data_IF_787481963771
#
_entry.id   IF_787481963771
#
_cell.length_a   1.000
_cell.length_b   1.000
_cell.length_c   1.000
_cell.angle_alpha   90.00
_cell.angle_beta   90.00
_cell.angle_gamma   90.00
#
_symmetry.space_group_name_H-M   'P 1'
#
loop_
_entity.id
_entity.type
_entity.pdbx_description
1 polymer ?
#
# COMPACT_ATOMS: atom_id res chain seq x y z
N UNK A 1 -8.75 24.78 47.39
CA UNK A 1 -9.55 25.50 46.67
C UNK A 1 -8.60 25.91 45.14
N UNK A 2 -8.74 24.59 44.47
CA UNK A 2 -9.44 24.53 42.59
C UNK A 2 -8.68 25.30 41.67
N UNK A 3 -8.36 24.82 40.48
CA UNK A 3 -8.20 25.06 39.83
C UNK A 3 -9.68 25.82 38.91
N UNK A 4 -9.22 26.66 38.47
CA UNK A 4 -10.73 27.39 37.34
C UNK A 4 -10.17 26.86 36.26
N UNK A 5 -11.18 26.11 35.25
CA UNK A 5 -11.12 25.45 34.42
C UNK A 5 -11.53 26.12 33.14
N UNK A 6 -10.83 27.07 32.36
CA UNK A 6 -11.41 27.60 30.88
C UNK A 6 -11.28 26.49 29.87
N UNK A 7 -12.15 26.39 29.37
CA UNK A 7 -12.41 25.43 27.93
C UNK A 7 -12.63 26.34 26.85
N UNK A 8 -11.66 26.44 25.91
CA UNK A 8 -12.15 27.33 24.79
C UNK A 8 -13.25 26.29 24.21
N UNK A 9 -14.05 26.62 23.95
CA UNK A 9 -15.21 26.17 22.93
C UNK A 9 -14.71 27.00 21.51
N UNK A 10 -14.05 26.02 20.80
CA UNK A 10 -14.24 26.19 19.37
C UNK A 10 -15.67 26.03 18.54
N UNK A 11 -16.22 27.53 18.53
CA UNK A 11 -17.76 27.06 17.24
C UNK A 11 -17.60 26.74 16.37
N UNK A 12 -17.79 25.66 15.88
CA UNK A 12 -18.32 25.02 14.55
C UNK A 12 -18.88 24.87 13.95
N UNK A 13 -19.86 26.56 14.04
CA UNK A 13 -21.17 27.00 12.94
C UNK A 13 -21.30 28.02 11.54
N UNK A 14 -21.28 27.10 11.14
CA UNK A 14 -21.33 28.34 9.60
C UNK A 14 -20.71 27.68 8.55
N UNK A 15 -20.80 27.04 7.91
CA UNK A 15 -21.42 26.40 6.82
C UNK A 15 -21.89 25.53 5.94
N UNK A 16 -22.83 25.65 6.13
CA UNK A 16 -24.15 24.35 5.29
C UNK A 16 -23.92 25.51 3.71
N UNK A 17 -22.80 24.94 2.95
CA UNK A 17 -23.42 24.92 1.77
C UNK A 17 -23.72 24.03 0.93
N UNK A 18 -24.97 23.92 0.55
CA UNK A 18 -25.93 24.06 -0.13
C UNK A 18 -25.41 22.83 -1.12
N UNK A 19 -25.77 21.82 -0.84
CA UNK A 19 -25.72 20.56 -1.54
C UNK A 19 -26.60 20.74 -2.97
N UNK A 20 -26.05 21.48 -3.60
CA UNK A 20 -26.92 21.59 -5.08
C UNK A 20 -27.33 20.15 -5.83
N UNK A 21 -28.48 20.08 -5.77
CA UNK A 21 -29.19 19.06 -6.34
C UNK A 21 -28.76 18.70 -7.68
N UNK A 22 -27.63 17.55 -7.69
CA UNK A 22 -27.35 17.51 -9.14
C UNK A 22 -28.67 16.47 -9.96
N UNK A 23 -29.52 17.88 -10.95
CA UNK A 23 -30.31 17.44 -11.65
C UNK A 23 -29.92 16.04 -12.88
N UNK A 24 -29.92 14.78 -12.78
CA UNK A 24 -29.80 14.56 -13.98
C UNK A 24 -30.41 14.93 -14.99
N UNK A 25 -30.04 15.15 -16.28
CA UNK A 25 -30.74 15.54 -17.42
C UNK A 25 -30.92 14.60 -18.08
N UNK A 26 -32.06 13.90 -18.12
CA UNK A 26 -32.43 12.62 -19.09
C UNK A 26 -33.12 13.44 -20.64
N UNK A 27 -31.87 13.07 -21.18
CA UNK A 27 -32.39 13.93 -22.50
C UNK A 27 -32.26 12.77 -23.48
N UNK A 28 -32.84 11.96 -23.59
CA UNK A 28 -33.53 11.27 -24.63
C UNK A 28 -35.10 11.50 -25.25
N UNK A 29 -34.69 12.51 -26.14
CA UNK A 29 -35.90 13.40 -26.89
C UNK A 29 -35.35 11.83 -28.16
N UNK A 30 -36.30 10.72 -28.21
CA UNK A 30 -36.60 9.85 -29.25
C UNK A 30 -37.86 10.18 -29.82
N UNK A 31 -37.52 11.45 -30.67
CA UNK A 31 -38.77 10.98 -31.87
C UNK A 31 -39.14 9.78 -32.00
N UNK A 32 -40.21 9.64 -31.47
CA UNK A 32 -41.10 8.90 -32.18
C UNK A 32 -41.96 9.66 -33.25
N UNK A 33 -41.52 8.71 -34.53
CA UNK A 33 -42.46 8.48 -35.83
C UNK A 33 -42.39 6.96 -36.24
N UNK A 34 -43.66 6.72 -36.15
CA UNK A 34 -44.26 5.16 -36.45
C UNK A 34 -44.30 5.01 -38.17
N UNK A 35 -43.31 3.75 -38.07
CA UNK A 35 -43.23 3.52 -40.04
C UNK A 35 -43.34 2.00 -39.59
N UNK A 36 -44.95 1.69 -39.31
CA UNK A 36 -45.26 0.35 -39.63
C UNK A 36 -45.25 0.38 -41.27
N UNK A 37 -44.39 -0.86 -41.59
CA UNK A 37 -44.24 -1.48 -43.08
C UNK A 37 -45.12 -2.71 -42.15
N UNK A 38 -45.76 -3.45 -42.82
CA UNK A 38 -46.46 -4.78 -42.89
C UNK A 38 -45.04 -5.75 -44.10
N UNK A 39 -44.55 -7.28 -44.06
CA UNK A 39 -45.26 -7.58 -44.71
C UNK A 39 -44.54 -9.11 -44.37
N UNK A 40 -45.73 -10.03 -44.08
CA UNK A 40 -45.83 -11.44 -43.76
C UNK A 40 -45.10 -12.12 -44.95
N UNK A 41 -44.40 -13.17 -44.30
CA UNK A 41 -44.41 -14.81 -44.54
C UNK A 41 -43.03 -15.77 -44.15
N UNK A 42 -43.73 -16.65 -43.13
CA UNK A 42 -42.97 -17.91 -43.04
C UNK A 42 -41.65 -18.73 -43.85
N UNK A 43 -40.79 -18.80 -43.42
CA UNK A 43 -40.35 -20.30 -43.84
C UNK A 43 -38.90 -20.21 -43.04
N UNK A 44 -38.69 -21.54 -42.34
CA UNK A 44 -37.77 -21.96 -41.72
C UNK A 44 -36.43 -21.89 -42.07
N UNK A 45 -35.84 -21.19 -41.52
CA UNK A 45 -34.14 -21.11 -42.04
C UNK A 45 -33.37 -21.60 -40.76
N UNK A 46 -33.09 -22.99 -40.89
CA UNK A 46 -32.26 -23.46 -39.57
C UNK A 46 -31.76 -22.57 -38.50
N UNK A 47 -31.79 -22.87 -37.17
CA UNK A 47 -31.26 -22.62 -36.14
C UNK A 47 -29.58 -22.79 -36.26
N UNK A 48 -29.30 -21.89 -36.76
CA UNK A 48 -27.32 -22.02 -36.42
C UNK A 48 -27.06 -21.35 -35.30
N UNK A 49 -27.32 -21.93 -34.32
CA UNK A 49 -26.90 -21.44 -33.15
C UNK A 49 -25.49 -21.04 -33.48
N UNK A 50 -25.26 -19.63 -33.84
CA UNK A 50 -23.52 -19.94 -33.32
C UNK A 50 -23.09 -20.19 -32.32
N UNK A 51 -22.22 -21.45 -32.38
CA UNK A 51 -21.41 -21.86 -31.32
C UNK A 51 -20.26 -20.96 -31.09
N UNK A 52 -20.45 -20.13 -30.62
CA UNK A 52 -19.37 -19.13 -30.06
C UNK A 52 -18.60 -19.72 -28.97
N UNK A 53 -17.25 -20.21 -29.32
CA UNK A 53 -16.56 -20.64 -28.68
C UNK A 53 -16.35 -19.48 -27.92
N UNK A 54 -16.42 -19.34 -26.74
CA UNK A 54 -15.76 -18.52 -25.58
C UNK A 54 -14.52 -18.77 -25.44
N UNK A 55 -14.03 -18.52 -26.46
CA UNK A 55 -12.60 -18.06 -26.09
C UNK A 55 -12.42 -17.27 -25.09
N UNK A 56 -11.92 -17.39 -23.79
CA UNK A 56 -11.11 -16.74 -22.97
C UNK A 56 -10.55 -15.87 -23.75
N UNK A 57 -11.79 -14.29 -23.98
CA UNK A 57 -11.19 -13.20 -24.20
C UNK A 57 -10.71 -12.75 -23.13
N UNK A 58 -9.13 -12.80 -23.10
CA UNK A 58 -8.54 -12.09 -21.92
C UNK A 58 -8.76 -10.93 -21.69
N UNK A 59 -10.10 -10.70 -20.21
CA UNK A 59 -10.22 -9.76 -19.81
C UNK A 59 -9.19 -9.03 -19.34
N UNK A 60 -8.82 -7.81 -20.40
CA UNK A 60 -7.68 -6.60 -20.49
C UNK A 60 -8.05 -5.55 -19.23
N UNK A 61 -8.91 -5.09 -18.99
CA UNK A 61 -9.26 -4.65 -18.01
C UNK A 61 -9.05 -5.29 -16.22
N UNK A 62 -9.98 -6.87 -16.39
CA UNK A 62 -9.50 -7.51 -14.96
C UNK A 62 -7.72 -7.28 -14.68
N UNK A 63 -7.05 -7.79 -15.68
CA UNK A 63 -5.81 -8.09 -15.44
C UNK A 63 -4.87 -6.98 -15.34
N UNK A 64 -5.86 -5.79 -15.75
CA UNK A 64 -5.18 -4.27 -15.46
C UNK A 64 -5.31 -4.06 -14.11
N UNK A 65 -6.90 -4.21 -13.37
CA UNK A 65 -7.06 -4.48 -12.07
C UNK A 65 -6.05 -5.31 -11.08
N UNK A 66 -5.78 -6.28 -11.99
CA UNK A 66 -4.89 -7.49 -10.89
C UNK A 66 -3.56 -7.03 -10.77
N UNK A 67 -2.81 -6.48 -11.80
CA UNK A 67 -1.31 -5.66 -12.03
C UNK A 67 -1.51 -4.30 -11.04
N UNK A 68 -2.64 -3.68 -10.72
CA UNK A 68 -2.63 -2.26 -10.39
C UNK A 68 -2.61 -2.87 -8.71
N UNK A 69 -3.38 -4.24 -8.17
CA UNK A 69 -3.63 -4.22 -6.83
C UNK A 69 -1.90 -5.31 -6.48
N UNK A 70 -1.71 -6.32 -7.18
CA UNK A 70 -0.21 -6.48 -7.08
C UNK A 70 1.23 -5.70 -6.57
N UNK A 71 0.51 -4.59 -7.60
CA UNK A 71 1.65 -3.47 -7.76
C UNK A 71 1.97 -2.18 -6.26
N UNK A 72 0.74 -2.60 -5.98
CA UNK A 72 0.27 -1.72 -4.76
C UNK A 72 0.63 -2.76 -3.58
N UNK A 73 0.36 -4.06 -3.36
CA UNK A 73 1.07 -5.09 -2.62
C UNK A 73 2.33 -5.24 -2.18
N UNK A 74 3.10 -5.36 -3.56
CA UNK A 74 4.11 -4.84 -3.42
C UNK A 74 4.75 -3.70 -3.39
N UNK A 75 4.20 -2.21 -3.13
CA UNK A 75 4.58 -1.74 -2.88
C UNK A 75 4.98 -1.15 -1.30
N UNK A 76 3.46 -1.89 -0.91
CA UNK A 76 2.60 -1.51 0.96
C UNK A 76 4.35 -2.39 1.38
N UNK A 77 4.40 -4.16 0.67
CA UNK A 77 5.97 -4.91 1.26
C UNK A 77 6.92 -4.90 1.09
N UNK A 78 7.12 -3.84 0.24
CA UNK A 78 8.77 -3.59 -0.39
C UNK A 78 9.02 -2.53 1.40
N UNK A 79 8.19 -1.60 1.57
CA UNK A 79 8.53 -0.64 2.76
C UNK A 79 8.23 -1.59 4.45
N UNK A 80 7.73 -2.71 4.43
CA UNK A 80 8.07 -3.81 4.99
C UNK A 80 8.88 -4.72 5.03
N UNK A 81 10.28 -4.30 4.63
CA UNK A 81 11.18 -5.23 4.89
C UNK A 81 11.78 -4.93 6.30
N UNK A 82 11.30 -5.01 7.44
CA UNK A 82 11.54 -4.78 8.53
C UNK A 82 12.64 -5.61 8.70
N UNK A 83 13.68 -5.07 9.45
CA UNK A 83 15.11 -5.88 9.97
C UNK A 83 14.56 -7.00 11.07
N UNK A 84 15.30 -7.82 11.57
CA UNK A 84 14.51 -9.03 12.12
C UNK A 84 15.13 -8.33 13.86
N UNK A 85 14.13 -7.71 14.76
CA UNK A 85 14.66 -7.14 15.74
C UNK A 85 15.35 -7.85 17.14
N UNK A 86 15.37 -9.00 16.90
CA UNK A 86 16.53 -10.38 17.63
C UNK A 86 17.67 -9.75 16.99
N UNK A 87 18.24 -9.72 15.35
CA UNK A 87 19.48 -9.80 14.81
C UNK A 87 19.81 -8.40 15.27
N UNK A 88 19.07 -6.83 15.37
CA UNK A 88 19.35 -5.43 15.58
C UNK A 88 19.58 -5.77 16.68
N UNK A 89 19.15 -6.04 17.83
CA UNK A 89 19.29 -5.95 19.27
C UNK A 89 20.73 -6.87 19.62
N UNK A 90 21.21 -7.97 19.31
CA UNK A 90 22.30 -8.74 18.95
C UNK A 90 23.21 -7.83 18.72
N UNK A 91 23.63 -7.47 17.40
CA UNK A 91 24.45 -6.44 17.12
C UNK A 91 24.61 -4.93 17.95
N UNK A 92 23.43 -4.51 18.36
CA UNK A 92 23.63 -3.40 19.48
C UNK A 92 24.11 -3.69 20.68
N UNK A 93 24.03 -5.11 21.53
CA UNK A 93 24.44 -5.14 22.47
C UNK A 93 25.80 -5.66 22.17
N UNK A 94 26.75 -5.94 21.25
CA UNK A 94 27.62 -6.12 21.03
C UNK A 94 28.66 -4.65 20.76
N UNK A 95 28.15 -3.47 21.05
CA UNK A 95 28.70 -2.35 21.34
C UNK A 95 28.71 -2.12 22.83
N UNK A 96 29.76 -2.50 23.26
CA UNK A 96 30.27 -2.07 24.73
C UNK A 96 29.82 -0.64 25.08
N UNK A 97 29.35 -0.60 26.51
CA UNK A 97 29.36 0.85 26.98
C UNK A 97 27.91 1.76 26.72
N UNK A 98 27.01 0.85 26.18
CA UNK A 98 25.79 1.36 26.19
C UNK A 98 24.89 0.76 27.66
N UNK A 99 24.12 1.75 27.98
CA UNK A 99 23.11 1.60 28.94
C UNK A 99 21.67 0.58 28.30
N UNK A 100 21.36 -0.43 29.45
CA UNK A 100 19.59 -0.79 28.83
C UNK A 100 18.68 -0.13 27.86
N UNK A 101 18.67 1.53 28.26
CA UNK A 101 17.94 2.33 27.83
C UNK A 101 18.51 2.83 26.36
N UNK A 102 19.83 3.12 25.78
CA UNK A 102 20.59 3.49 25.36
C UNK A 102 20.40 2.13 24.39
N UNK A 103 20.19 0.99 24.37
CA UNK A 103 20.16 -0.26 23.86
C UNK A 103 19.05 -0.15 23.27
N UNK A 104 18.13 -0.35 23.72
CA UNK A 104 16.41 -0.20 23.69
C UNK A 104 16.20 1.18 22.51
N UNK A 105 16.47 2.50 23.06
CA UNK A 105 16.43 3.43 21.42
C UNK A 105 17.03 3.02 20.36
N UNK A 106 19.03 2.72 20.37
CA UNK A 106 19.23 2.33 18.73
C UNK A 106 18.28 0.92 18.45
N UNK A 107 17.87 0.23 19.09
CA UNK A 107 17.43 -0.81 18.72
C UNK A 107 15.92 -0.55 17.53
N UNK A 108 15.00 0.63 18.57
CA UNK A 108 14.06 1.31 18.06
C UNK A 108 14.60 1.80 16.57
N UNK A 109 15.26 3.03 16.90
CA UNK A 109 15.92 3.69 16.12
C UNK A 109 16.23 2.47 14.35
N UNK A 110 16.92 1.94 14.96
CA UNK A 110 18.01 0.92 13.60
C UNK A 110 16.90 -0.20 13.06
N UNK A 111 15.75 -0.47 13.62
CA UNK A 111 14.71 -1.51 12.78
C UNK A 111 14.38 0.00 11.87
N UNK A 112 13.98 1.09 12.16
CA UNK A 112 13.31 1.71 10.55
C UNK A 112 14.26 2.03 10.12
N UNK A 113 15.68 2.13 10.16
CA UNK A 113 16.78 2.13 9.49
C UNK A 113 18.01 1.38 9.19
N UNK A 114 17.21 0.67 8.11
CA UNK A 114 17.98 -0.78 7.64
C UNK A 114 19.61 -0.25 7.41
N UNK A 115 19.08 0.87 6.59
CA UNK A 115 20.84 1.25 5.79
C UNK A 115 21.64 1.38 6.61
N UNK A 116 21.63 2.53 7.93
CA UNK A 116 22.15 2.37 8.68
C UNK A 116 22.58 1.02 9.53
N UNK A 117 21.47 0.38 9.69
CA UNK A 117 21.70 -1.06 10.61
C UNK A 117 23.17 -2.07 9.88
N UNK A 118 22.93 -1.95 8.72
CA UNK A 118 24.08 -2.69 7.56
C UNK A 118 25.27 -1.79 7.73
N UNK A 119 25.26 -0.38 7.67
CA UNK A 119 26.95 0.36 7.62
C UNK A 119 27.23 0.10 9.20
N UNK A 120 26.81 0.04 10.05
CA UNK A 120 26.96 -0.23 11.64
C UNK A 120 27.96 -1.59 11.88
N UNK A 121 27.06 -2.39 11.39
CA UNK A 121 27.06 -4.08 11.00
C UNK A 121 28.89 -4.39 10.28
N UNK A 122 29.26 -3.43 9.15
CA UNK A 122 29.89 -3.42 8.64
C UNK A 122 31.36 -2.83 9.75
N UNK A 123 31.12 -2.09 9.92
CA UNK A 123 32.16 -1.39 11.25
C UNK A 123 32.53 -2.58 11.94
N UNK A 124 31.40 -3.28 12.98
CA UNK A 124 31.47 -4.02 14.12
C UNK A 124 32.65 -5.06 13.71
N UNK A 125 32.39 -5.58 12.32
CA UNK A 125 33.16 -6.36 11.81
C UNK A 125 34.44 -6.82 11.47
N UNK A 126 34.57 -5.09 10.71
CA UNK A 126 35.92 -4.57 10.85
C UNK A 126 36.91 -4.52 12.42
N UNK A 127 36.08 -3.79 13.51
CA UNK A 127 36.56 -4.01 14.49
C UNK A 127 36.97 -5.03 15.40
N UNK A 128 36.07 -5.83 15.10
CA UNK A 128 36.24 -7.45 15.39
C UNK A 128 37.36 -7.95 14.58
N UNK A 129 37.73 -8.19 13.47
CA UNK A 129 39.32 -8.59 13.01
C UNK A 129 40.37 -7.40 13.23
N UNK A 130 40.07 -6.68 13.82
CA UNK A 130 41.13 -5.79 13.66
C UNK A 130 41.87 -6.32 15.11
N UNK A 131 41.23 -6.36 16.14
CA UNK A 131 41.43 -6.98 18.02
C UNK A 131 41.70 -8.21 17.30
N UNK A 132 41.65 -9.24 16.60
CA UNK A 132 41.99 -10.44 16.43
C UNK A 132 43.56 -10.29 15.90
N UNK A 133 44.18 -9.64 14.94
CA UNK A 133 44.80 -8.85 14.23
C UNK A 133 46.21 -8.94 15.81
N UNK A 134 45.85 -8.10 16.38
CA UNK A 134 46.49 -7.29 17.53
C UNK A 134 46.76 -8.66 18.82
N UNK A 135 46.47 -9.68 18.49
CA UNK A 135 45.78 -10.83 19.53
C UNK A 135 46.80 -12.42 19.11
N UNK A 136 46.97 -11.97 17.48
CA UNK A 136 48.25 -12.61 17.06
C UNK A 136 49.37 -12.16 17.22
N UNK A 137 49.44 -11.12 17.08
CA UNK A 137 50.91 -10.39 17.05
C UNK A 137 52.00 -10.43 18.44
N UNK A 138 50.95 -10.33 19.62
CA UNK A 138 51.40 -10.65 20.79
C UNK A 138 51.85 -11.92 21.36
N UNK A 139 51.93 -12.81 20.69
CA UNK A 139 52.26 -13.99 20.76
C UNK A 139 53.52 -14.99 19.57
#
# INVERSE_FOLDING_TARGET
>A
MTPTNEVDHVDLNGDTQDLEDIHVIDDFSQTSTNGQKRRNRASNSSDILPTKKRGVVKDVIADSITRMALSFEEFICADTKNLDPAEVYAEVQAVLGLSENEQLKACAWLIENDKQFYMLKALLIEKKKKKKEYFVDVY
#
